data_IF_486727238189
#
_entry.id   IF_486727238189
#
_cell.length_a   1.000
_cell.length_b   1.000
_cell.length_c   1.000
_cell.angle_alpha   90.00
_cell.angle_beta   90.00
_cell.angle_gamma   90.00
#
_symmetry.space_group_name_H-M   'P 1'
#
loop_
_entity.id
_entity.type
_entity.pdbx_description
1 polymer ?
#
# COMPACT_ATOMS: atom_id res chain seq x y z
N UNK A 1 -23.26 63.42 -31.58
CA UNK A 1 -22.33 62.35 -31.71
C UNK A 1 -21.59 62.15 -30.43
N UNK A 2 -21.41 62.82 -29.18
CA UNK A 2 -20.94 62.82 -28.00
C UNK A 2 -22.21 61.72 -27.26
N UNK A 3 -23.34 61.77 -27.27
CA UNK A 3 -24.55 60.93 -26.62
C UNK A 3 -24.29 59.89 -27.04
N UNK A 4 -24.33 59.77 -28.85
CA UNK A 4 -23.73 57.92 -29.19
C UNK A 4 -22.41 56.74 -28.90
N UNK A 5 -21.57 57.83 -28.94
CA UNK A 5 -20.38 57.58 -28.38
C UNK A 5 -20.60 56.77 -26.88
N UNK A 6 -21.24 57.65 -25.45
CA UNK A 6 -21.38 57.02 -24.33
C UNK A 6 -22.67 56.15 -24.10
N UNK A 7 -23.62 56.19 -25.33
CA UNK A 7 -24.12 54.69 -25.46
C UNK A 7 -23.82 53.74 -25.63
N UNK A 8 -22.74 53.76 -27.13
CA UNK A 8 -21.66 52.48 -27.37
C UNK A 8 -20.73 52.11 -26.11
N UNK A 9 -20.39 52.76 -25.30
CA UNK A 9 -19.72 52.56 -24.31
C UNK A 9 -20.31 51.94 -23.64
N UNK A 10 -21.28 52.38 -23.09
CA UNK A 10 -22.41 51.78 -21.74
C UNK A 10 -22.59 50.33 -22.69
N UNK A 11 -23.22 50.34 -23.75
CA UNK A 11 -23.24 49.01 -24.04
C UNK A 11 -22.08 48.10 -24.50
N UNK A 12 -21.03 48.35 -24.88
CA UNK A 12 -19.63 47.74 -24.45
C UNK A 12 -19.18 47.46 -23.36
N UNK A 13 -19.66 47.97 -22.04
CA UNK A 13 -19.60 47.79 -20.45
C UNK A 13 -20.30 46.72 -20.01
N UNK A 14 -22.15 46.83 -20.62
CA UNK A 14 -22.87 45.93 -20.58
C UNK A 14 -22.93 44.14 -20.85
N UNK A 15 -21.98 44.23 -21.92
CA UNK A 15 -21.45 43.05 -22.74
C UNK A 15 -20.50 41.66 -21.77
N UNK A 16 -19.85 42.02 -20.64
CA UNK A 16 -19.10 41.22 -19.70
C UNK A 16 -19.41 40.99 -18.36
N UNK A 17 -20.87 41.03 -18.38
CA UNK A 17 -21.40 40.22 -17.21
C UNK A 17 -21.17 38.90 -17.44
N UNK A 18 -20.66 38.10 -17.98
CA UNK A 18 -20.34 36.77 -17.68
C UNK A 18 -20.84 36.55 -15.95
N UNK A 19 -22.04 35.81 -15.98
CA UNK A 19 -22.90 35.57 -15.33
C UNK A 19 -21.85 34.32 -14.33
N UNK A 20 -21.50 34.69 -13.15
CA UNK A 20 -20.55 34.06 -12.45
C UNK A 20 -21.62 33.32 -11.43
N UNK A 21 -21.13 32.15 -11.25
CA UNK A 21 -21.81 30.99 -10.78
C UNK A 21 -20.85 30.51 -9.41
N UNK A 22 -21.14 29.96 -8.23
CA UNK A 22 -20.59 29.35 -6.95
C UNK A 22 -20.60 27.83 -7.20
N UNK A 23 -19.31 27.25 -7.12
CA UNK A 23 -19.15 25.32 -7.00
C UNK A 23 -18.46 25.42 -5.46
N UNK A 24 -18.68 24.81 -4.88
CA UNK A 24 -18.27 24.97 -3.71
C UNK A 24 -17.71 23.42 -3.90
N UNK A 25 -16.09 22.85 -3.42
CA UNK A 25 -15.39 22.10 -3.78
C UNK A 25 -15.22 20.91 -2.32
N UNK A 26 -15.69 20.17 -2.09
CA UNK A 26 -15.43 19.51 -0.81
C UNK A 26 -14.27 18.04 -0.95
N UNK A 27 -13.11 18.04 -0.69
CA UNK A 27 -12.68 17.13 -1.13
C UNK A 27 -12.08 16.11 0.37
N UNK A 28 -12.90 14.97 0.48
CA UNK A 28 -12.98 14.06 1.54
C UNK A 28 -11.90 13.58 1.93
N UNK A 29 -11.21 13.51 0.84
CA UNK A 29 -9.48 12.36 1.33
C UNK A 29 -8.21 13.10 1.27
N UNK A 30 -7.28 12.92 1.59
CA UNK A 30 -5.94 13.56 1.46
C UNK A 30 -5.48 12.97 -0.05
N UNK A 31 -5.03 13.49 -0.74
CA UNK A 31 -3.96 12.82 -1.49
C UNK A 31 -4.79 13.12 -3.21
N UNK A 32 -6.21 13.79 -2.93
CA UNK A 32 -6.58 13.99 -4.10
C UNK A 32 -6.74 15.73 -4.46
N UNK A 33 -6.29 15.31 -5.95
CA UNK A 33 -6.73 16.99 -6.62
C UNK A 33 -7.70 17.11 -7.78
N UNK A 34 -7.86 17.82 -7.90
CA UNK A 34 -9.21 18.62 -8.35
C UNK A 34 -8.67 19.71 -9.20
N UNK A 35 -9.16 19.52 -10.25
CA UNK A 35 -9.12 20.42 -11.50
C UNK A 35 -10.49 20.96 -12.03
N UNK A 36 -10.74 21.93 -11.82
CA UNK A 36 -11.68 22.43 -12.55
C UNK A 36 -11.69 23.45 -14.01
N UNK A 37 -11.80 23.22 -14.92
CA UNK A 37 -11.60 23.73 -16.44
C UNK A 37 -12.61 24.12 -16.95
N UNK A 38 -12.53 25.68 -17.33
CA UNK A 38 -13.84 26.23 -17.84
C UNK A 38 -12.57 27.25 -19.15
N UNK A 39 -13.62 27.72 -20.12
CA UNK A 39 -12.71 28.32 -21.74
C UNK A 39 -11.34 28.21 -21.28
N UNK A 40 -10.31 29.12 -21.38
CA UNK A 40 -8.75 28.58 -21.24
C UNK A 40 -8.35 28.71 -19.82
N UNK A 41 -9.06 28.55 -18.79
CA UNK A 41 -8.76 28.59 -17.33
C UNK A 41 -8.35 27.18 -16.50
N UNK A 42 -7.62 26.85 -15.68
CA UNK A 42 -7.09 25.49 -15.36
C UNK A 42 -7.16 25.81 -14.17
N UNK A 43 -8.56 25.91 -12.87
CA UNK A 43 -7.90 25.98 -11.75
C UNK A 43 -7.48 24.42 -11.19
N UNK A 44 -6.16 24.37 -10.09
CA UNK A 44 -5.68 23.21 -9.31
C UNK A 44 -6.29 23.52 -8.25
N UNK A 45 -6.73 22.34 -7.30
CA UNK A 45 -7.28 22.34 -6.27
C UNK A 45 -7.00 21.33 -5.05
N UNK A 46 -6.22 21.26 -4.17
CA UNK A 46 -5.83 20.20 -3.30
C UNK A 46 -6.98 20.21 -1.80
N UNK A 47 -7.63 21.09 -1.78
CA UNK A 47 -8.27 21.28 -0.35
C UNK A 47 -9.58 21.88 -0.72
N UNK A 48 -10.69 21.52 0.46
CA UNK A 48 -11.93 22.44 0.23
C UNK A 48 -11.75 23.72 -0.23
N UNK A 49 -12.37 23.93 -1.08
CA UNK A 49 -12.41 25.00 -2.00
C UNK A 49 -13.48 25.87 -2.00
N UNK A 50 -14.02 27.11 -2.19
CA UNK A 50 -15.14 27.77 -3.08
C UNK A 50 -14.54 28.54 -3.79
N UNK A 51 -14.92 27.97 -5.89
CA UNK A 51 -14.64 28.84 -6.83
C UNK A 51 -15.78 29.53 -7.67
N UNK A 52 -15.26 31.02 -8.06
CA UNK A 52 -15.82 31.71 -8.87
C UNK A 52 -16.08 30.93 -10.54
N UNK A 53 -16.98 30.16 -11.40
CA UNK A 53 -16.89 29.73 -12.65
C UNK A 53 -17.71 30.43 -13.23
N UNK A 54 -17.95 30.75 -14.70
CA UNK A 54 -18.55 30.81 -15.62
C UNK A 54 -20.19 30.08 -15.74
N UNK A 55 -21.34 30.58 -15.70
CA UNK A 55 -22.26 30.07 -15.90
C UNK A 55 -22.23 29.22 -17.28
N UNK A 56 -21.58 28.01 -17.06
CA UNK A 56 -21.72 27.37 -18.04
C UNK A 56 -21.15 26.37 -18.07
N UNK A 57 -21.13 25.53 -19.03
CA UNK A 57 -20.23 23.82 -18.29
C UNK A 57 -18.60 23.88 -18.65
N UNK A 58 -18.68 23.37 -17.07
CA UNK A 58 -17.34 23.51 -16.56
C UNK A 58 -16.86 22.10 -16.60
N UNK A 59 -15.85 21.38 -16.78
CA UNK A 59 -15.47 20.48 -16.87
C UNK A 59 -14.57 20.16 -15.55
N UNK A 60 -14.75 18.85 -14.72
CA UNK A 60 -14.11 18.49 -13.37
C UNK A 60 -13.24 17.09 -13.54
N UNK A 61 -12.27 17.48 -13.13
CA UNK A 61 -11.47 16.09 -13.25
C UNK A 61 -10.56 16.13 -12.17
N UNK A 62 -10.50 14.99 -11.55
CA UNK A 62 -10.05 14.47 -10.08
C UNK A 62 -9.07 13.26 -10.39
N UNK A 63 -7.79 13.29 -9.50
CA UNK A 63 -6.47 12.34 -9.68
C UNK A 63 -5.93 12.14 -8.29
N UNK A 64 -5.85 10.89 -8.14
CA UNK A 64 -5.29 10.47 -6.84
C UNK A 64 -3.53 9.74 -6.91
N UNK A 65 -2.90 10.38 -6.39
CA UNK A 65 -1.44 9.56 -6.11
C UNK A 65 -1.50 8.16 -5.32
N UNK A 66 -3.07 7.56 -4.25
CA UNK A 66 -3.23 6.50 -3.68
C UNK A 66 -3.28 5.59 -4.38
N UNK A 67 -2.66 4.33 -4.39
CA UNK A 67 -2.82 3.34 -5.23
C UNK A 67 -3.74 2.45 -4.40
N UNK A 68 -5.09 1.47 -5.57
CA UNK A 68 -5.96 1.04 -4.74
C UNK A 68 -7.04 1.88 -4.73
N UNK A 69 -6.86 2.70 -5.15
CA UNK A 69 -8.74 3.98 -4.68
C UNK A 69 -8.76 4.63 -6.08
N UNK A 70 -10.57 4.08 -6.27
CA UNK A 70 -10.86 5.17 -7.09
C UNK A 70 -11.28 6.62 -7.08
N UNK A 71 -11.87 7.41 -7.67
CA UNK A 71 -12.14 8.29 -7.69
C UNK A 71 -13.59 8.85 -7.61
N UNK A 72 -14.22 8.75 -6.37
CA UNK A 72 -15.49 8.95 -6.97
C UNK A 72 -15.91 10.57 -6.67
N UNK A 73 -16.84 11.19 -7.69
CA UNK A 73 -17.26 12.55 -7.86
C UNK A 73 -18.95 12.46 -7.54
N UNK A 74 -19.52 13.08 -6.62
CA UNK A 74 -20.70 13.28 -6.30
C UNK A 74 -21.46 12.08 -6.51
N UNK A 75 -20.68 10.82 -5.43
CA UNK A 75 -21.50 9.15 -5.20
C UNK A 75 -21.40 8.98 -6.35
N UNK A 76 -20.44 9.02 -7.66
CA UNK A 76 -20.57 8.85 -9.02
C UNK A 76 -19.25 7.86 -9.34
N UNK A 77 -18.58 7.23 -9.09
CA UNK A 77 -17.34 6.45 -9.56
C UNK A 77 -16.77 6.67 -10.90
N UNK A 78 -16.36 8.18 -10.85
CA UNK A 78 -15.67 8.72 -12.03
C UNK A 78 -14.46 9.71 -11.47
N UNK A 79 -13.33 9.38 -12.09
CA UNK A 79 -12.41 10.68 -12.40
C UNK A 79 -12.77 12.32 -12.97
N UNK A 80 -13.61 11.82 -14.20
CA UNK A 80 -13.82 13.53 -14.93
C UNK A 80 -15.45 13.24 -14.74
N UNK A 81 -15.90 14.59 -14.65
CA UNK A 81 -17.25 15.07 -15.01
C UNK A 81 -17.52 16.45 -15.04
N UNK A 82 -18.28 16.31 -16.31
CA UNK A 82 -19.01 18.03 -17.33
C UNK A 82 -20.28 18.35 -15.89
N UNK A 83 -20.59 19.59 -15.39
CA UNK A 83 -21.82 20.27 -14.65
C UNK A 83 -21.79 21.34 -15.18
N UNK A 84 -23.19 21.69 -15.33
CA UNK A 84 -23.80 22.94 -14.80
C UNK A 84 -23.92 23.84 -13.63
N UNK A 85 -22.98 24.94 -13.22
CA UNK A 85 -23.17 25.17 -11.70
C UNK A 85 -24.49 25.39 -11.64
N UNK A 86 -25.60 26.29 -11.99
CA UNK A 86 -27.00 25.80 -12.09
C UNK A 86 -27.38 25.14 -10.91
N UNK A 87 -27.27 24.31 -11.73
CA UNK A 87 -27.97 22.82 -11.13
C UNK A 87 -26.68 21.79 -10.05
N UNK A 88 -25.72 22.24 -10.01
CA UNK A 88 -25.04 21.55 -9.36
C UNK A 88 -23.73 22.13 -8.41
N UNK A 89 -24.40 23.24 -7.14
CA UNK A 89 -23.24 24.34 -6.60
C UNK A 89 -22.20 23.43 -5.37
N UNK A 90 -22.21 21.90 -5.36
CA UNK A 90 -21.69 21.38 -4.62
C UNK A 90 -20.83 20.19 -5.33
N UNK A 91 -19.52 20.01 -5.29
CA UNK A 91 -19.06 18.84 -5.18
C UNK A 91 -18.52 18.19 -4.14
N UNK A 92 -18.63 17.27 -3.92
CA UNK A 92 -17.90 15.95 -3.26
C UNK A 92 -17.27 15.16 -3.81
N UNK A 93 -15.72 15.56 -3.99
CA UNK A 93 -14.52 13.94 -4.21
C UNK A 93 -14.04 13.50 -3.24
N UNK A 94 -14.46 12.08 -3.56
CA UNK A 94 -13.63 10.86 -1.94
C UNK A 94 -13.04 9.79 -2.88
N UNK A 95 -12.53 9.12 -2.37
CA UNK A 95 -11.15 8.19 -2.79
C UNK A 95 -12.75 6.54 -2.29
N UNK A 96 -12.54 5.76 -3.13
CA UNK A 96 -13.33 4.14 -2.96
C UNK A 96 -11.95 3.21 -2.75
N UNK A 97 -12.10 2.80 -1.86
CA UNK A 97 -10.90 1.57 -2.01
C UNK A 97 -11.31 0.42 -2.99
N UNK A 98 -10.13 -0.02 -3.66
CA UNK A 98 -10.29 -1.13 -4.49
C UNK A 98 -9.75 -2.30 -3.09
N UNK A 99 -10.66 -3.42 -3.66
CA UNK A 99 -10.30 -4.76 -2.51
C UNK A 99 -9.65 -5.93 -3.46
N UNK A 100 -8.84 -6.48 -3.34
CA UNK A 100 -8.52 -7.57 -3.93
C UNK A 100 -7.90 -8.76 -2.65
N UNK A 101 -8.13 -9.70 -3.20
CA UNK A 101 -8.31 -11.04 -2.01
C UNK A 101 -6.90 -11.81 -2.54
N UNK A 102 -6.33 -12.00 -1.27
CA UNK A 102 -4.60 -12.82 -1.06
C UNK A 102 -5.44 -14.16 -0.51
N UNK A 103 -5.07 -15.07 -1.00
CA UNK A 103 -5.24 -16.38 -0.31
C UNK A 103 -3.86 -17.15 -0.10
N UNK A 104 -3.99 -17.26 1.25
CA UNK A 104 -2.47 -17.85 1.74
C UNK A 104 -3.18 -19.41 2.45
N UNK A 105 -2.02 -20.16 1.74
CA UNK A 105 -2.54 -21.84 2.31
C UNK A 105 -1.19 -22.35 2.88
N UNK A 106 -0.99 -23.34 3.83
CA UNK A 106 -0.16 -24.24 4.79
C UNK A 106 -0.37 -25.65 4.10
N UNK A 107 0.83 -25.90 3.32
CA UNK A 107 1.09 -27.39 3.31
C UNK A 107 2.15 -27.84 4.11
N UNK A 108 1.44 -28.48 5.03
CA UNK A 108 2.45 -29.26 6.66
C UNK A 108 2.59 -28.62 7.48
N UNK A 109 3.22 -28.85 8.71
CA UNK A 109 3.01 -28.40 9.63
C UNK A 109 3.78 -26.85 10.12
N UNK A 110 3.38 -25.43 9.76
CA UNK A 110 3.77 -24.84 9.93
C UNK A 110 3.07 -23.29 10.24
N UNK A 111 3.66 -21.95 9.84
CA UNK A 111 2.91 -20.55 10.27
C UNK A 111 3.20 -19.87 8.87
N UNK A 112 2.41 -18.71 7.93
CA UNK A 112 2.62 -17.95 7.74
C UNK A 112 2.42 -16.56 8.72
N UNK A 113 3.49 -15.75 9.11
CA UNK A 113 3.88 -14.54 9.79
C UNK A 113 3.74 -13.44 8.48
N UNK A 114 2.57 -13.15 7.96
CA UNK A 114 2.37 -11.58 7.42
C UNK A 114 2.50 -10.50 8.14
N UNK A 115 3.58 -9.81 7.96
CA UNK A 115 3.74 -8.11 7.68
C UNK A 115 3.29 -7.11 6.93
N UNK A 116 2.02 -6.24 7.07
CA UNK A 116 1.73 -4.97 6.53
C UNK A 116 2.81 -4.36 6.33
N UNK A 117 2.51 -3.30 5.29
CA UNK A 117 3.77 -2.20 5.59
C UNK A 117 3.68 -0.96 6.37
N UNK A 118 1.95 -1.35 6.97
CA UNK A 118 1.50 -0.52 8.21
C UNK A 118 2.28 -0.63 9.62
N UNK A 119 2.57 -1.95 9.36
CA UNK A 119 3.66 -2.32 10.80
C UNK A 119 2.57 -3.68 11.08
N UNK A 120 1.43 -4.24 10.68
CA UNK A 120 0.35 -4.73 11.15
C UNK A 120 1.25 -6.11 10.94
N UNK A 121 0.88 -6.62 12.07
CA UNK A 121 1.04 -8.68 11.75
C UNK A 121 -0.17 -9.46 11.81
N UNK A 122 -0.22 -10.56 10.95
CA UNK A 122 -1.21 -11.50 10.91
C UNK A 122 -0.69 -12.77 10.73
N UNK A 123 -0.74 -13.46 11.51
CA UNK A 123 -0.26 -15.15 12.22
C UNK A 123 -1.36 -15.87 11.11
N UNK A 124 -0.89 -16.56 10.24
CA UNK A 124 -1.59 -17.56 9.71
C UNK A 124 -1.33 -18.63 10.26
N UNK A 125 -2.39 -19.81 10.81
CA UNK A 125 -1.74 -21.44 11.01
C UNK A 125 -3.03 -22.09 9.77
N UNK A 126 -3.50 -21.92 9.43
CA UNK A 126 -4.73 -22.85 8.47
C UNK A 126 -4.98 -21.31 6.73
N UNK A 127 -5.16 -22.17 6.04
CA UNK A 127 -5.78 -21.45 5.03
C UNK A 127 -6.81 -19.93 5.33
N UNK A 128 -6.25 -19.12 4.60
CA UNK A 128 -6.91 -17.70 4.73
C UNK A 128 -6.74 -16.81 3.56
N UNK A 129 -8.02 -16.29 3.75
CA UNK A 129 -8.46 -15.38 2.63
C UNK A 129 -8.04 -14.02 3.18
N UNK A 130 -7.23 -13.16 3.06
CA UNK A 130 -7.32 -11.86 3.07
C UNK A 130 -7.56 -10.90 2.49
N UNK A 131 -8.77 -9.98 2.25
CA UNK A 131 -9.04 -8.73 1.80
C UNK A 131 -8.16 -7.76 1.67
N UNK A 132 -7.40 -7.41 0.99
CA UNK A 132 -6.65 -6.12 0.67
C UNK A 132 -6.95 -5.10 0.25
N UNK A 133 -6.52 -3.95 0.27
CA UNK A 133 -6.39 -2.41 -0.42
C UNK A 133 -5.41 -2.64 -1.76
N UNK A 134 -6.19 -3.09 -2.59
CA UNK A 134 -4.98 -3.39 -3.49
C UNK A 134 -3.91 -2.01 -3.82
N UNK A 135 -2.64 -2.71 -4.13
CA UNK A 135 -0.86 -2.18 -4.15
C UNK A 135 -0.95 -2.16 -2.77
N UNK A 136 -1.10 -2.43 -1.55
CA UNK A 136 -1.00 -3.23 -0.32
C UNK A 136 0.17 -3.87 -0.49
N UNK A 137 1.78 -3.82 0.06
CA UNK A 137 2.81 -4.45 0.28
C UNK A 137 2.76 -5.32 1.30
N UNK A 138 3.14 -6.32 1.10
CA UNK A 138 3.01 -7.05 2.57
C UNK A 138 4.56 -8.10 2.60
N UNK A 139 5.34 -8.35 3.68
CA UNK A 139 6.35 -9.56 4.29
C UNK A 139 5.79 -10.83 4.28
N UNK A 140 5.78 -11.91 3.77
CA UNK A 140 5.32 -13.03 4.57
C UNK A 140 6.54 -13.86 4.93
N UNK A 141 6.69 -14.36 5.86
CA UNK A 141 7.84 -14.66 6.64
C UNK A 141 6.90 -16.69 7.21
N UNK A 142 7.50 -17.90 6.37
CA UNK A 142 7.26 -19.05 7.47
C UNK A 142 7.82 -19.27 8.83
N UNK A 143 6.99 -20.21 9.10
CA UNK A 143 7.50 -20.30 10.87
C UNK A 143 7.18 -21.71 10.79
N UNK A 144 8.50 -22.72 10.91
CA UNK A 144 7.93 -24.08 10.58
C UNK A 144 7.77 -24.65 11.88
N UNK A 145 7.12 -25.77 11.88
CA UNK A 145 6.51 -26.46 13.03
C UNK A 145 7.58 -27.15 13.89
N UNK A 146 8.18 -27.69 15.23
CA UNK A 146 9.07 -28.18 15.70
C UNK A 146 9.50 -29.40 14.63
N UNK A 147 10.43 -29.93 14.17
CA UNK A 147 10.86 -31.21 13.47
C UNK A 147 10.00 -30.61 12.23
N UNK A 148 10.15 -29.66 11.67
CA UNK A 148 9.80 -29.43 10.14
C UNK A 148 10.46 -28.28 10.16
N UNK A 149 10.93 -27.93 8.30
CA UNK A 149 11.22 -27.09 7.87
C UNK A 149 10.55 -25.91 6.69
N UNK A 150 10.82 -24.83 6.68
CA UNK A 150 10.75 -24.13 5.34
C UNK A 150 11.03 -24.88 3.99
N UNK A 151 10.34 -25.58 3.09
CA UNK A 151 11.01 -26.02 1.89
C UNK A 151 10.83 -25.11 0.84
N UNK A 152 9.69 -24.14 0.68
CA UNK A 152 8.98 -23.65 -0.60
C UNK A 152 8.06 -22.72 -0.39
N UNK A 153 7.74 -21.97 -1.34
CA UNK A 153 6.58 -21.05 -1.74
C UNK A 153 5.86 -21.90 -2.98
N UNK A 154 4.51 -21.48 -3.13
CA UNK A 154 3.78 -22.52 -4.50
C UNK A 154 4.43 -22.12 -5.77
N UNK A 155 5.35 -20.95 -6.00
CA UNK A 155 5.99 -20.44 -7.20
C UNK A 155 7.04 -20.91 -6.67
N UNK A 156 7.86 -22.02 -6.37
CA UNK A 156 8.92 -22.41 -6.51
C UNK A 156 9.67 -21.97 -6.13
N UNK A 157 9.67 -20.88 -4.82
CA UNK A 157 10.78 -20.03 -4.50
C UNK A 157 11.29 -20.45 -3.02
N UNK A 158 12.85 -21.04 -2.73
CA UNK A 158 12.97 -21.23 -1.53
C UNK A 158 13.23 -20.69 -0.48
N UNK A 159 13.35 -19.19 -0.90
CA UNK A 159 13.78 -17.80 -0.40
C UNK A 159 12.57 -17.86 0.69
N UNK A 160 12.78 -17.69 2.45
CA UNK A 160 11.59 -17.65 3.28
C UNK A 160 11.12 -16.25 3.39
N UNK A 161 11.76 -15.50 3.10
CA UNK A 161 10.95 -13.87 3.21
C UNK A 161 10.29 -13.81 1.61
N UNK A 162 9.42 -13.99 1.71
CA UNK A 162 8.69 -13.26 0.38
C UNK A 162 7.85 -12.13 0.33
N UNK A 163 8.20 -10.88 -0.61
CA UNK A 163 7.50 -9.61 -0.69
C UNK A 163 6.24 -9.98 -1.93
N UNK A 164 5.15 -9.66 -1.84
CA UNK A 164 3.94 -9.04 -2.83
C UNK A 164 3.05 -8.10 -2.71
N UNK A 165 3.07 -7.53 -3.31
CA UNK A 165 1.78 -6.97 -3.49
C UNK A 165 0.81 -7.33 -3.90
N UNK A 166 -0.33 -6.70 -2.79
CA UNK A 166 -1.83 -7.12 -3.61
C UNK A 166 -1.75 -6.33 -5.02
N UNK A 167 -2.30 -7.37 -5.62
CA UNK A 167 -2.73 -6.90 -7.09
C UNK A 167 -3.46 -8.12 -7.95
N UNK A 168 -4.64 -7.67 -8.21
CA UNK A 168 -5.82 -9.14 -8.20
C UNK A 168 -5.90 -10.30 -7.33
N UNK A 169 -6.87 -11.01 -8.00
CA UNK A 169 -6.84 -12.25 -6.33
C UNK A 169 -5.61 -13.06 -6.90
N UNK A 170 -4.98 -13.32 -5.95
CA UNK A 170 -3.80 -14.09 -5.89
C UNK A 170 -3.86 -15.19 -5.08
N UNK A 171 -2.52 -16.25 -5.18
CA UNK A 171 -3.19 -17.52 -4.15
C UNK A 171 -0.77 -17.93 -3.78
N UNK A 172 -0.88 -17.90 -3.05
CA UNK A 172 0.73 -18.31 -1.96
C UNK A 172 0.27 -19.56 -1.18
N UNK A 173 1.09 -20.01 -1.32
CA UNK A 173 0.99 -21.80 -0.40
C UNK A 173 2.43 -21.84 0.16
N UNK A 174 2.82 -22.04 0.92
CA UNK A 174 4.04 -21.84 1.66
C UNK A 174 4.14 -24.04 2.41
N UNK A 175 4.71 -24.00 1.36
CA UNK A 175 5.28 -25.99 1.73
C UNK A 175 6.21 -26.08 2.89
N UNK A 176 5.61 -27.03 3.84
CA UNK A 176 6.98 -27.62 5.18
C UNK A 176 6.39 -29.13 4.53
N UNK A 177 8.17 -29.32 4.82
CA UNK A 177 8.85 -30.17 5.18
C UNK A 177 9.49 -31.01 5.93
N UNK A 178 9.48 -32.43 6.76
CA UNK A 178 9.79 -32.83 7.46
C UNK A 178 11.45 -32.60 7.33
N UNK A 179 12.41 -32.42 8.50
CA UNK A 179 13.44 -32.06 8.79
C UNK A 179 14.14 -33.08 7.97
N UNK A 180 14.94 -33.40 6.75
CA UNK A 180 16.34 -34.13 6.38
C UNK A 180 17.42 -33.87 6.34
N UNK A 181 17.92 -33.46 7.82
CA UNK A 181 18.84 -33.69 8.24
C UNK A 181 20.08 -34.75 8.41
N UNK A 182 20.98 -34.53 7.49
CA UNK A 182 22.01 -36.06 7.80
C UNK A 182 21.99 -35.82 9.83
N UNK A 183 22.09 -36.99 10.36
CA UNK A 183 22.76 -36.64 11.32
C UNK A 183 23.77 -36.80 11.60
N UNK A 184 24.17 -35.42 12.32
CA UNK A 184 25.84 -35.43 12.44
C UNK A 184 26.07 -36.17 13.35
N UNK A 185 26.98 -37.40 12.93
CA UNK A 185 27.43 -38.11 13.67
C UNK A 185 28.85 -37.71 14.27
N UNK A 186 28.52 -36.99 15.43
CA UNK A 186 29.12 -36.71 16.11
C UNK A 186 30.77 -37.94 16.39
N UNK A 187 31.81 -37.51 15.45
CA UNK A 187 32.64 -38.73 15.46
C UNK A 187 33.45 -38.80 16.72
N UNK A 188 33.16 -39.96 17.76
CA UNK A 188 33.40 -40.39 18.87
C UNK A 188 34.93 -40.25 19.39
N UNK A 189 35.55 -38.83 19.26
CA UNK A 189 36.50 -38.07 19.63
C UNK A 189 36.99 -38.65 20.88
N UNK A 190 37.83 -40.03 21.17
CA UNK A 190 37.29 -40.38 23.00
C UNK A 190 37.98 -39.26 23.28
N UNK A 191 37.45 -38.56 24.37
CA UNK A 191 37.67 -37.76 25.91
C UNK A 191 38.83 -37.79 25.94
N UNK A 192 39.99 -39.39 25.89
CA UNK A 192 41.46 -39.60 26.21
C UNK A 192 42.11 -38.49 25.95
N UNK A 193 42.11 -37.63 24.39
CA UNK A 193 43.20 -36.51 24.96
C UNK A 193 42.76 -35.37 25.51
N UNK A 194 42.09 -35.16 25.24
CA UNK A 194 41.51 -33.51 26.46
C UNK A 194 41.74 -34.02 28.00
N UNK A 195 41.74 -35.71 27.85
CA UNK A 195 41.65 -35.99 30.09
C UNK A 195 43.47 -35.84 30.19
N UNK A 196 44.06 -36.36 28.89
CA UNK A 196 45.85 -36.53 28.86
C UNK A 196 46.38 -34.70 28.99
N UNK A 197 45.92 -33.73 28.43
CA UNK A 197 46.10 -32.54 28.47
C UNK A 197 45.45 -31.65 29.70
N UNK A 198 44.57 -32.43 29.93
CA UNK A 198 44.47 -31.82 31.53
C UNK A 198 45.43 -32.46 33.03
N UNK A 199 45.60 -33.62 32.47
CA UNK A 199 47.09 -34.29 33.40
C UNK A 199 48.09 -33.79 33.18
N UNK A 200 48.55 -33.61 32.23
CA UNK A 200 49.98 -32.83 31.78
C UNK A 200 49.59 -31.42 32.65
N UNK A 201 48.87 -30.70 32.79
CA UNK A 201 48.48 -29.51 32.87
C UNK A 201 48.39 -29.64 34.61
N UNK A 202 47.87 -30.38 35.20
CA UNK A 202 47.93 -30.42 36.56
C UNK A 202 49.34 -31.09 36.87
N UNK A 203 50.15 -31.93 36.23
CA UNK A 203 51.44 -32.44 36.68
C UNK A 203 52.61 -31.14 36.66
N UNK A 204 52.09 -30.02 35.91
CA UNK A 204 53.07 -28.68 35.54
C UNK A 204 52.84 -27.98 36.60
N UNK A 205 51.59 -27.58 37.00
CA UNK A 205 51.37 -26.69 37.82
C UNK A 205 52.16 -27.15 39.26
N UNK A 206 51.96 -28.84 39.60
CA UNK A 206 52.02 -28.79 41.23
C UNK A 206 54.21 -29.01 41.00
N UNK A 207 54.53 -29.31 39.65
CA UNK A 207 56.33 -29.19 39.32
C UNK A 207 56.46 -27.74 39.60
N UNK A 208 55.32 -26.67 39.35
CA UNK A 208 55.90 -24.91 39.26
C UNK A 208 55.86 -24.83 40.62
N UNK A 209 54.82 -25.13 41.47
CA UNK A 209 54.86 -24.65 43.04
C UNK A 209 55.72 -25.63 43.70
N UNK A 210 56.73 -26.62 43.42
CA UNK A 210 57.38 -27.29 44.34
C UNK A 210 59.17 -26.66 44.00
N UNK A 211 59.35 -25.73 43.19
CA UNK A 211 60.25 -24.69 42.89
C UNK A 211 60.04 -23.16 43.57
#
# INVERSE_FOLDING_TARGET
>A
MRYLLFIILIVTLLSTLACSSTIHVRILNKGITVIVEYGSTILSLNKNSTVQVPNSSVTILAYTNDIGYNIEINNNESSVVQINPNNVSWLNVSLVPNYVYLNLSIDGPGEIIAKLYNGSIIVINKSTELKLIEGTTLTLQPKASKGYTFDSWSNLSNYPRYWIIAYGNTSVTAIFSKYKGTPITIPKYEFAGLAFFGILGAIYLINKRNK
#
